data_IF_877795428525
#
_entry.id   IF_877795428525
#
_cell.length_a   1.000
_cell.length_b   1.000
_cell.length_c   1.000
_cell.angle_alpha   90.00
_cell.angle_beta   90.00
_cell.angle_gamma   90.00
#
_symmetry.space_group_name_H-M   'P 1'
#
loop_
_entity.id
_entity.type
_entity.pdbx_description
1 polymer ?
#
# COMPACT_ATOMS: atom_id res chain seq x y z
N UNK A 1 -14.83 -51.17 19.40
CA UNK A 1 -14.65 -49.94 19.39
C UNK A 1 -13.82 -49.08 19.18
N UNK A 2 -14.15 -48.41 17.91
CA UNK A 2 -13.16 -47.67 17.05
C UNK A 2 -13.01 -46.37 17.35
N UNK A 3 -12.19 -46.23 17.80
CA UNK A 3 -11.62 -44.61 18.28
C UNK A 3 -11.67 -43.76 17.26
N UNK A 4 -12.48 -43.21 16.73
CA UNK A 4 -13.10 -42.21 15.79
C UNK A 4 -12.48 -40.87 16.37
N UNK A 5 -10.76 -40.75 17.21
CA UNK A 5 -10.30 -39.60 17.09
C UNK A 5 -10.80 -38.51 15.95
N UNK A 6 -11.54 -37.78 15.83
CA UNK A 6 -11.99 -36.41 14.68
C UNK A 6 -11.10 -35.28 15.24
N UNK A 7 -10.51 -35.19 14.16
CA UNK A 7 -9.71 -33.84 13.84
C UNK A 7 -10.66 -32.80 14.47
N UNK A 8 -10.13 -32.67 15.54
CA UNK A 8 -10.96 -31.65 15.97
C UNK A 8 -9.76 -30.28 14.94
N UNK A 9 -10.88 -29.93 14.28
CA UNK A 9 -10.34 -28.29 13.79
C UNK A 9 -9.80 -27.51 14.79
N UNK A 10 -8.47 -27.04 14.62
CA UNK A 10 -7.57 -26.04 15.37
C UNK A 10 -8.19 -24.83 15.11
N UNK A 11 -8.90 -24.53 16.15
CA UNK A 11 -9.58 -22.67 15.85
C UNK A 11 -8.61 -21.86 16.50
N UNK A 12 -7.44 -22.48 17.10
CA UNK A 12 -6.65 -21.19 17.12
C UNK A 12 -5.21 -21.43 16.57
N UNK A 13 -5.22 -22.54 15.14
CA UNK A 13 -4.49 -22.22 14.12
C UNK A 13 -5.30 -21.38 13.18
N UNK A 14 -6.55 -21.19 13.47
CA UNK A 14 -7.58 -20.14 12.17
C UNK A 14 -7.20 -18.74 12.24
N UNK A 15 -7.58 -18.59 13.75
CA UNK A 15 -6.93 -16.90 14.55
C UNK A 15 -5.18 -16.96 14.30
N UNK A 16 -4.66 -17.63 14.46
CA UNK A 16 -2.89 -17.11 13.68
C UNK A 16 -3.02 -17.21 12.37
N UNK A 17 -3.92 -17.86 11.52
CA UNK A 17 -3.28 -17.36 10.39
C UNK A 17 -4.25 -15.98 9.84
N UNK A 18 -5.83 -16.24 10.64
CA UNK A 18 -6.38 -14.68 10.34
C UNK A 18 -5.27 -13.13 10.87
N UNK A 19 -4.49 -13.19 11.57
CA UNK A 19 -3.89 -12.36 12.07
C UNK A 19 -2.59 -12.20 11.03
N UNK A 20 -2.00 -13.23 10.87
CA UNK A 20 -0.90 -13.10 9.72
C UNK A 20 -1.05 -12.93 8.75
N UNK A 21 -2.76 -13.27 7.94
CA UNK A 21 -3.38 -12.54 6.87
C UNK A 21 -3.18 -11.11 6.43
N UNK A 22 -3.68 -10.41 8.12
CA UNK A 22 -3.74 -8.95 8.04
C UNK A 22 -2.74 -7.95 8.14
N UNK A 23 -1.68 -8.77 9.18
CA UNK A 23 -0.19 -7.88 9.16
C UNK A 23 0.14 -8.07 7.25
N UNK A 24 0.08 -9.23 7.09
CA UNK A 24 0.65 -9.67 5.32
C UNK A 24 -0.05 -8.53 4.49
N UNK A 25 -1.99 -8.12 4.85
CA UNK A 25 -2.32 -7.45 4.03
C UNK A 25 -1.45 -6.03 4.06
N UNK A 26 -1.26 -5.60 5.14
CA UNK A 26 -0.66 -4.17 5.66
C UNK A 26 0.55 -4.23 5.60
N UNK A 27 1.61 -4.82 5.44
CA UNK A 27 3.02 -4.81 4.93
C UNK A 27 3.06 -4.78 3.60
N UNK A 28 2.85 -6.68 3.61
CA UNK A 28 2.81 -6.71 2.11
C UNK A 28 2.40 -6.39 0.69
N UNK A 29 1.37 -5.72 1.11
CA UNK A 29 0.50 -4.88 0.39
C UNK A 29 1.62 -3.85 -0.42
N UNK A 30 1.72 -2.67 0.46
CA UNK A 30 2.35 -1.83 0.19
C UNK A 30 3.66 -2.36 -0.49
N UNK A 31 4.72 -2.93 0.03
CA UNK A 31 5.79 -3.44 -0.36
C UNK A 31 5.94 -4.34 -1.85
N UNK A 32 5.31 -5.63 -2.17
CA UNK A 32 4.76 -5.75 -3.44
C UNK A 32 3.67 -5.95 -4.11
N UNK A 33 3.04 -4.40 -3.68
CA UNK A 33 2.10 -4.92 -4.44
C UNK A 33 0.95 -5.80 -4.10
N UNK A 34 0.30 -5.91 -5.67
CA UNK A 34 -0.44 -7.18 -6.16
C UNK A 34 -0.07 -8.03 -5.60
N UNK A 35 0.81 -8.88 -5.69
CA UNK A 35 1.76 -9.99 -4.98
C UNK A 35 1.58 -10.20 -3.25
N UNK A 36 1.56 -9.03 -3.06
CA UNK A 36 1.29 -9.17 -1.45
C UNK A 36 -0.29 -9.27 -0.84
N UNK A 37 -0.86 -8.81 -2.12
CA UNK A 37 -2.32 -9.34 -2.20
C UNK A 37 -3.08 -10.15 -2.31
N UNK A 38 -2.30 -11.04 -2.94
CA UNK A 38 -2.54 -12.32 -3.14
C UNK A 38 -2.09 -13.24 -2.20
N UNK A 39 -0.96 -13.61 -1.83
CA UNK A 39 -0.79 -13.47 -0.62
C UNK A 39 -1.32 -13.44 1.04
N UNK A 40 -1.44 -12.22 1.19
CA UNK A 40 -2.35 -11.88 2.29
C UNK A 40 -3.83 -12.65 1.93
N UNK A 41 -4.50 -12.68 0.80
CA UNK A 41 -5.56 -12.96 0.54
C UNK A 41 -5.55 -14.49 0.59
N UNK A 42 -4.72 -15.36 0.15
CA UNK A 42 -4.77 -16.65 0.56
C UNK A 42 -4.80 -16.72 1.83
N UNK A 43 -3.73 -15.84 2.46
CA UNK A 43 -3.63 -16.40 4.12
C UNK A 43 -4.87 -16.21 5.42
N UNK A 44 -5.99 -15.24 4.64
CA UNK A 44 -7.08 -14.88 5.26
C UNK A 44 -8.11 -15.90 4.62
N UNK A 45 -8.13 -16.44 3.10
CA UNK A 45 -9.01 -17.18 2.80
C UNK A 45 -8.75 -18.38 3.61
N UNK A 46 -7.46 -19.18 3.79
CA UNK A 46 -7.69 -20.52 4.25
C UNK A 46 -8.08 -20.26 5.67
N UNK A 47 -7.57 -19.19 6.87
CA UNK A 47 -8.37 -18.48 8.17
C UNK A 47 -9.81 -18.82 7.87
N UNK A 48 -10.56 -18.23 6.71
CA UNK A 48 -11.53 -18.30 7.01
C UNK A 48 -12.17 -19.94 6.71
N UNK A 49 -12.01 -20.61 6.13
CA UNK A 49 -12.22 -22.15 5.55
C UNK A 49 -11.79 -22.81 7.27
N UNK A 50 -10.78 -23.18 7.14
CA UNK A 50 -10.39 -23.44 8.92
C UNK A 50 -11.55 -22.93 9.64
N UNK A 51 -11.69 -21.91 10.20
CA UNK A 51 -12.72 -20.79 11.10
C UNK A 51 -14.17 -21.56 10.79
N UNK A 52 -14.74 -21.85 8.92
CA UNK A 52 -15.76 -22.61 8.91
C UNK A 52 -15.74 -24.11 9.26
N UNK A 53 -14.76 -24.50 9.16
CA UNK A 53 -14.75 -25.88 9.42
C UNK A 53 -15.11 -26.58 11.01
N UNK A 54 -14.32 -25.25 11.72
CA UNK A 54 -14.33 -25.25 13.15
C UNK A 54 -15.70 -25.24 13.85
N UNK A 55 -16.44 -23.95 12.84
CA UNK A 55 -17.95 -23.73 13.73
C UNK A 55 -18.63 -25.08 13.46
N UNK A 56 -18.58 -25.94 13.28
CA UNK A 56 -19.11 -27.42 13.81
C UNK A 56 -19.51 -27.77 14.97
N UNK A 57 -18.01 -27.52 15.61
CA UNK A 57 -17.83 -27.76 16.96
C UNK A 57 -18.08 -26.25 17.95
N UNK A 58 -19.16 -25.25 17.74
CA UNK A 58 -19.01 -24.20 18.02
C UNK A 58 -17.92 -23.18 18.63
N UNK A 59 -16.26 -23.60 18.13
CA UNK A 59 -15.29 -22.52 18.49
C UNK A 59 -14.61 -22.10 17.33
N UNK A 60 -15.25 -21.36 16.05
CA UNK A 60 -14.66 -21.50 14.81
C UNK A 60 -14.93 -19.76 14.92
N UNK A 61 -16.03 -19.34 15.75
CA UNK A 61 -16.35 -17.97 14.86
C UNK A 61 -15.00 -16.61 14.84
N UNK A 62 -13.95 -16.80 16.15
CA UNK A 62 -12.68 -16.18 15.99
C UNK A 62 -12.08 -15.82 14.69
N UNK A 63 -12.17 -17.25 14.25
CA UNK A 63 -11.41 -17.55 13.02
C UNK A 63 -11.88 -16.53 11.62
N UNK A 64 -13.21 -17.15 11.63
CA UNK A 64 -14.09 -16.72 10.71
C UNK A 64 -14.16 -15.36 10.30
N UNK A 65 -13.95 -14.54 11.57
CA UNK A 65 -14.05 -12.69 11.78
C UNK A 65 -12.47 -12.39 11.23
N UNK A 66 -11.59 -12.81 12.04
CA UNK A 66 -10.38 -12.65 11.34
C UNK A 66 -9.71 -12.95 9.59
N UNK A 67 -10.32 -14.10 9.58
CA UNK A 67 -10.35 -14.56 8.34
C UNK A 67 -10.92 -13.80 7.08
N UNK A 68 -11.68 -13.23 7.26
CA UNK A 68 -12.97 -12.15 6.30
C UNK A 68 -12.27 -10.97 6.84
N UNK A 69 -11.85 -10.53 7.90
CA UNK A 69 -11.60 -8.96 8.04
C UNK A 69 -9.84 -8.89 7.07
N UNK A 70 -9.13 -10.23 7.18
CA UNK A 70 -7.99 -10.40 6.32
C UNK A 70 -8.38 -10.34 4.97
N UNK A 71 -9.27 -10.68 4.44
CA UNK A 71 -9.67 -10.76 2.68
C UNK A 71 -9.77 -9.21 2.50
N UNK A 72 -11.01 -8.89 3.16
CA UNK A 72 -11.19 -7.37 2.98
C UNK A 72 -10.10 -6.43 2.95
N UNK A 73 -9.28 -6.79 4.23
CA UNK A 73 -8.05 -5.67 3.98
C UNK A 73 -6.98 -5.76 3.12
N UNK A 74 -7.01 -7.13 2.53
CA UNK A 74 -6.38 -7.78 1.40
C UNK A 74 -6.75 -6.96 -0.07
N UNK A 75 -8.17 -6.82 0.04
CA UNK A 75 -8.52 -6.55 -1.16
C UNK A 75 -8.55 -4.91 -1.16
N UNK A 76 -8.80 -4.22 -0.01
CA UNK A 76 -8.63 -2.55 -0.11
C UNK A 76 -7.48 -1.70 0.08
N UNK A 77 -6.13 -2.62 0.69
CA UNK A 77 -5.42 -2.51 0.55
C UNK A 77 -4.09 -2.33 -0.58
N UNK A 78 -4.80 -3.62 -1.50
CA UNK A 78 -4.41 -3.82 -2.82
C UNK A 78 -5.17 -2.47 -3.69
N UNK A 79 -5.85 -2.61 -3.85
CA UNK A 79 -6.38 -1.05 -4.49
C UNK A 79 -5.84 0.06 -4.38
N UNK A 80 -5.87 0.82 -2.53
CA UNK A 80 -5.07 1.71 -2.35
C UNK A 80 -3.15 1.87 -2.84
N UNK A 81 -2.97 0.83 -2.46
CA UNK A 81 -1.60 0.68 -3.16
C UNK A 81 -1.48 0.69 -4.34
N UNK A 82 -2.52 0.27 -5.69
CA UNK A 82 -2.22 0.66 -6.92
C UNK A 82 -2.30 1.82 -7.10
N UNK A 83 -3.12 2.13 -6.63
CA UNK A 83 -3.83 4.08 -6.69
C UNK A 83 -2.97 5.01 -6.64
N UNK A 84 -2.03 4.91 -5.40
CA UNK A 84 -1.03 5.26 -4.79
C UNK A 84 -0.25 5.32 -5.89
N UNK A 85 0.86 4.10 -6.20
CA UNK A 85 1.92 3.65 -7.17
C UNK A 85 1.51 4.42 -8.63
N UNK A 86 0.11 4.81 -8.88
CA UNK A 86 -0.16 5.28 -10.17
C UNK A 86 -0.07 6.84 -10.09
N UNK A 87 -0.34 6.64 -9.23
CA UNK A 87 -0.24 8.94 -8.73
C UNK A 87 0.89 9.12 -8.94
N UNK A 88 2.21 8.48 -8.26
CA UNK A 88 3.24 8.67 -7.77
C UNK A 88 4.05 8.82 -9.26
N UNK A 89 3.45 7.72 -10.14
CA UNK A 89 3.84 7.74 -11.44
C UNK A 89 3.58 8.48 -12.37
N UNK A 90 1.98 9.21 -12.28
CA UNK A 90 1.49 10.53 -13.08
C UNK A 90 2.30 11.41 -12.62
N UNK A 91 2.24 11.67 -11.47
CA UNK A 91 3.35 12.99 -10.98
C UNK A 91 4.44 12.78 -11.26
N UNK A 92 5.39 11.72 -11.67
CA UNK A 92 6.43 12.03 -12.15
C UNK A 92 7.02 11.87 -13.21
N UNK A 93 5.93 11.60 -14.18
CA UNK A 93 5.60 11.52 -15.57
C UNK A 93 5.32 13.14 -16.22
N UNK A 94 5.27 13.71 -15.60
CA UNK A 94 5.57 15.18 -15.47
C UNK A 94 6.78 15.85 -15.60
N UNK A 95 7.82 15.19 -14.83
CA UNK A 95 8.89 15.31 -15.11
C UNK A 95 9.54 14.84 -16.00
N UNK A 96 9.70 13.70 -16.82
CA UNK A 96 10.11 12.78 -17.70
C UNK A 96 11.34 13.28 -18.44
N UNK A 97 10.97 14.42 -18.89
CA UNK A 97 12.41 14.92 -19.89
C UNK A 97 13.29 15.77 -18.43
N UNK A 98 13.10 16.00 -17.50
CA UNK A 98 13.88 15.53 -16.96
C UNK A 98 14.79 14.91 -16.01
N UNK A 99 14.03 13.80 -15.52
CA UNK A 99 14.36 12.73 -15.05
C UNK A 99 13.77 11.46 -15.42
N UNK A 100 14.54 10.60 -16.23
CA UNK A 100 13.70 9.56 -17.34
C UNK A 100 14.15 8.59 -16.26
N UNK A 101 14.99 8.28 -15.66
CA UNK A 101 15.46 7.38 -15.12
C UNK A 101 14.72 6.97 -13.93
N UNK A 102 13.61 7.83 -12.87
CA UNK A 102 13.14 8.05 -11.84
C UNK A 102 11.90 7.46 -12.80
N UNK A 103 11.29 7.62 -13.45
CA UNK A 103 10.31 7.65 -14.27
C UNK A 103 9.99 6.23 -14.69
N UNK A 104 11.13 5.62 -14.92
CA UNK A 104 11.30 4.37 -15.94
C UNK A 104 11.73 3.04 -14.39
N UNK A 105 12.44 3.85 -13.39
CA UNK A 105 11.79 3.00 -12.48
C UNK A 105 10.63 2.95 -11.48
N UNK A 106 9.74 3.86 -11.30
CA UNK A 106 7.93 3.79 -11.57
C UNK A 106 7.13 3.10 -12.35
N UNK A 107 7.38 2.55 -13.45
CA UNK A 107 6.83 2.06 -14.64
C UNK A 107 5.88 0.83 -14.57
N UNK A 108 6.02 -0.15 -13.69
CA UNK A 108 5.44 -0.83 -13.42
C UNK A 108 5.13 -0.31 -12.00
N UNK A 109 3.47 0.34 -11.67
CA UNK A 109 2.67 0.79 -10.31
C UNK A 109 2.55 -1.15 -9.55
N UNK A 110 2.51 -1.76 -10.18
CA UNK A 110 1.46 -2.87 -9.89
C UNK A 110 2.25 -3.90 -8.89
N UNK A 111 3.86 -4.04 -8.84
CA UNK A 111 4.67 -4.08 -7.94
C UNK A 111 5.23 -3.77 -6.68
N UNK A 112 4.10 -2.54 -6.62
CA UNK A 112 5.14 -1.78 -5.38
C UNK A 112 6.83 -1.14 -5.61
N UNK A 113 7.01 -1.30 -4.10
CA UNK A 113 8.25 -0.76 -4.26
C UNK A 113 9.30 -2.16 -4.43
N UNK A 114 9.07 -2.93 -4.96
CA UNK A 114 10.08 -4.02 -5.20
C UNK A 114 10.16 -4.04 -6.85
N UNK A 115 8.83 -3.14 -7.34
CA UNK A 115 9.16 -2.91 -8.80
C UNK A 115 10.08 -2.17 -9.41
N UNK A 116 10.10 -0.82 -8.43
CA UNK A 116 11.28 -0.12 -8.20
C UNK A 116 12.47 -0.64 -7.96
N UNK A 117 12.82 -1.25 -6.89
CA UNK A 117 13.92 -1.84 -6.64
C UNK A 117 14.30 -3.36 -7.97
N UNK A 118 14.36 -3.33 -8.43
CA UNK A 118 14.42 -4.55 -9.58
C UNK A 118 15.11 -3.80 -10.63
N UNK A 119 14.40 -1.99 -10.74
CA UNK A 119 15.02 -1.49 -11.93
C UNK A 119 15.76 -0.54 -11.62
N UNK A 120 16.46 -0.49 -10.48
CA UNK A 120 17.17 0.49 -9.73
C UNK A 120 18.31 0.12 -10.87
N UNK A 121 19.18 0.94 -11.34
CA UNK A 121 20.85 0.95 -12.06
C UNK A 121 21.70 -0.14 -11.10
N UNK A 122 22.36 -0.65 -11.42
CA UNK A 122 23.15 -1.70 -10.65
C UNK A 122 24.35 -0.85 -11.11
N UNK A 123 24.93 -0.25 -11.53
CA UNK A 123 26.41 0.59 -12.21
C UNK A 123 26.41 1.95 -10.72
N UNK A 124 27.30 2.37 -10.14
CA UNK A 124 27.54 2.78 -9.61
C UNK A 124 27.36 4.78 -10.50
N UNK A 125 27.37 4.81 -11.40
CA UNK A 125 27.40 6.05 -11.93
C UNK A 125 25.88 6.31 -12.00
N UNK A 126 25.61 5.18 -13.23
CA UNK A 126 23.21 5.33 -13.21
C UNK A 126 22.88 5.54 -11.81
N UNK A 127 22.82 5.08 -10.89
CA UNK A 127 22.68 5.15 -9.35
C UNK A 127 22.29 6.40 -9.30
N UNK A 128 24.21 6.86 -9.00
CA UNK A 128 24.34 8.61 -8.56
C UNK A 128 23.44 9.30 -9.33
N UNK A 129 23.18 9.49 -10.82
CA UNK A 129 22.35 10.05 -11.78
C UNK A 129 20.85 9.80 -11.11
N UNK A 130 20.67 8.77 -10.73
CA UNK A 130 19.45 8.33 -10.43
C UNK A 130 19.10 9.31 -8.62
N UNK A 131 19.35 9.32 -7.67
CA UNK A 131 19.94 10.27 -6.79
C UNK A 131 19.59 11.42 -7.36
N UNK A 132 20.56 11.80 -8.45
CA UNK A 132 20.80 13.54 -8.67
C UNK A 132 19.45 13.89 -9.26
N UNK A 133 18.45 12.85 -10.41
CA UNK A 133 17.70 13.45 -11.02
C UNK A 133 16.06 13.31 -9.44
N UNK A 134 15.73 12.28 -8.41
CA UNK A 134 15.72 12.46 -7.67
C UNK A 134 15.54 13.85 -6.52
N UNK A 135 16.82 14.72 -6.29
CA UNK A 135 16.63 15.51 -5.55
C UNK A 135 16.89 16.70 -6.65
N UNK A 136 16.40 16.72 -8.28
CA UNK A 136 15.95 17.71 -8.94
C UNK A 136 14.21 17.99 -8.95
N UNK A 137 13.61 16.70 -8.63
CA UNK A 137 11.90 16.81 -8.41
C UNK A 137 11.77 16.83 -7.18
N UNK A 138 12.63 16.66 -6.28
CA UNK A 138 12.09 16.95 -4.94
C UNK A 138 12.39 18.78 -4.62
N UNK A 139 13.40 19.17 -5.82
CA UNK A 139 13.29 20.89 -5.09
C UNK A 139 12.37 21.50 -5.81
N UNK A 140 11.96 20.99 -7.40
CA UNK A 140 10.68 21.77 -7.90
C UNK A 140 9.67 21.49 -7.38
N UNK A 141 9.18 20.33 -6.11
CA UNK A 141 7.79 20.05 -5.99
C UNK A 141 8.25 21.04 -4.78
N UNK A 142 9.23 21.35 -3.94
CA UNK A 142 9.13 22.09 -2.94
C UNK A 142 9.10 23.53 -3.49
N UNK A 143 9.23 23.85 -4.81
CA UNK A 143 9.13 25.72 -5.13
C UNK A 143 7.87 25.48 -5.63
N UNK A 144 7.04 25.00 -5.81
CA UNK A 144 5.96 24.57 -6.43
C UNK A 144 5.29 24.88 -5.19
N UNK A 145 4.77 23.75 -4.14
CA UNK A 145 4.38 24.25 -3.11
C UNK A 145 4.50 25.26 -2.10
N UNK A 146 5.65 25.89 -2.30
CA UNK A 146 6.09 27.10 -1.71
C UNK A 146 5.27 28.55 -2.27
N UNK A 147 5.13 28.54 -3.38
CA UNK A 147 4.48 29.46 -4.17
C UNK A 147 2.82 29.26 -3.89
N UNK A 148 2.44 28.26 -3.50
CA UNK A 148 1.01 27.84 -3.93
C UNK A 148 0.08 28.65 -2.09
N UNK A 149 1.42 28.31 -0.87
CA UNK A 149 1.25 28.50 0.34
C UNK A 149 1.48 30.69 0.32
N UNK A 150 2.31 31.05 -0.86
CA UNK A 150 2.01 32.57 -0.47
C UNK A 150 0.58 32.93 -1.15
N UNK A 151 0.20 32.52 -2.22
CA UNK A 151 -0.80 32.94 -2.39
C UNK A 151 -2.37 32.86 -1.93
N UNK A 152 -2.23 31.47 -0.72
CA UNK A 152 -3.26 31.35 -0.31
C UNK A 152 -3.09 32.81 1.09
N UNK A 153 -2.01 33.34 1.67
CA UNK A 153 -1.84 33.63 2.61
C UNK A 153 -2.22 35.61 2.19
N UNK A 154 -1.65 36.09 0.70
CA UNK A 154 -2.16 37.12 -0.12
C UNK A 154 -3.46 37.19 0.04
N UNK A 155 -4.36 36.55 -0.23
CA UNK A 155 -6.25 36.00 -0.96
C UNK A 155 -6.62 36.63 0.39
N UNK A 156 -6.18 36.10 1.86
CA UNK A 156 -6.81 35.83 3.08
C UNK A 156 -6.22 37.41 3.92
N UNK A 157 -5.77 38.07 3.36
CA UNK A 157 -5.10 39.41 4.15
C UNK A 157 -5.78 40.62 3.19
N UNK A 158 -6.37 40.55 1.72
CA UNK A 158 -7.01 41.44 1.13
C UNK A 158 -8.37 41.13 1.72
N UNK A 159 -8.81 40.50 2.16
CA UNK A 159 -10.62 40.19 2.52
C UNK A 159 -10.68 40.81 3.82
N UNK A 160 -10.01 40.89 4.45
CA UNK A 160 -10.10 41.59 5.80
C UNK A 160 -9.75 42.53 6.12
N UNK A 161 -9.14 43.42 5.18
CA UNK A 161 -9.45 45.21 5.05
C UNK A 161 -10.20 45.70 4.63
N UNK A 162 -11.03 44.90 4.07
CA UNK A 162 -12.49 45.64 3.30
C UNK A 162 -13.78 45.59 4.30
N UNK A 163 -13.26 45.23 5.56
CA UNK A 163 -15.04 45.32 6.54
C UNK A 163 -15.03 45.83 7.43
N UNK A 164 -13.67 47.17 7.50
CA UNK A 164 -13.55 48.03 8.70
C UNK A 164 -13.87 49.67 8.41
N UNK A 165 -14.41 49.70 7.16
CA UNK A 165 -15.08 51.30 6.93
C UNK A 165 -16.65 51.28 6.61
N UNK A 166 -17.30 51.60 7.09
CA UNK A 166 -18.68 52.07 6.77
C UNK A 166 -19.46 51.84 8.41
#
# INVERSE_FOLDING_TARGET
MSNYEGKQGHPVLGIILGILGILAAIFLCLFTGIIGGAIAGILGLAAFLIGLSARKYNKGFGAIFTGALALVLAVVFTIVSINTFKEIRNEASRYAEKAPLVVKCLDNPYLGIIGMIIKLPKDEGSAQELLDQFHLIEDEIKKSNGSAETKTKTTTETATESKTEN
#
